data_IF_044280642253
#
_entry.id   IF_044280642253
#
_cell.length_a   1.000
_cell.length_b   1.000
_cell.length_c   1.000
_cell.angle_alpha   90.00
_cell.angle_beta   90.00
_cell.angle_gamma   90.00
#
_symmetry.space_group_name_H-M   'P 1'
#
loop_
_entity.id
_entity.type
_entity.pdbx_description
1 polymer ?
#
# COMPACT_ATOMS: atom_id res chain seq x y z
N UNK A 1 33.27 38.22 -5.93
CA UNK A 1 32.72 36.77 -6.54
C UNK A 1 32.04 35.89 -4.66
N UNK A 2 30.72 36.29 -4.35
CA UNK A 2 30.08 35.34 -3.37
C UNK A 2 30.03 34.31 -3.44
N UNK A 3 30.98 33.43 -2.63
CA UNK A 3 30.31 32.24 -1.74
C UNK A 3 28.43 31.79 -1.83
N UNK A 4 27.99 31.49 -2.28
CA UNK A 4 26.83 30.77 -1.97
C UNK A 4 26.67 30.04 -1.20
N UNK A 5 26.49 30.64 0.19
CA UNK A 5 26.40 29.63 1.41
C UNK A 5 24.78 29.21 1.97
N UNK A 6 24.55 28.49 0.93
CA UNK A 6 23.34 28.04 0.86
C UNK A 6 23.83 26.63 2.06
N UNK A 7 22.92 26.44 3.26
CA UNK A 7 23.39 25.51 4.04
C UNK A 7 22.58 23.64 3.03
N UNK A 8 22.98 22.80 3.55
CA UNK A 8 22.54 22.05 2.93
C UNK A 8 21.05 21.55 3.11
N UNK A 9 20.40 22.03 4.61
CA UNK A 9 19.52 22.18 5.14
C UNK A 9 18.31 22.81 4.36
N UNK A 10 18.76 23.94 3.72
CA UNK A 10 17.96 25.04 3.34
C UNK A 10 17.60 24.07 1.68
N UNK A 11 18.67 23.50 0.94
CA UNK A 11 18.31 22.92 -0.65
C UNK A 11 17.19 22.05 -0.25
N UNK A 12 17.19 21.07 1.23
CA UNK A 12 16.09 19.82 1.25
C UNK A 12 14.85 20.80 1.53
N UNK A 13 15.13 21.76 2.44
CA UNK A 13 13.30 22.52 2.59
C UNK A 13 13.34 23.26 1.60
N UNK A 14 14.03 23.81 0.43
CA UNK A 14 13.14 24.16 -0.56
C UNK A 14 12.48 23.44 -1.71
N UNK A 15 13.29 21.87 -1.66
CA UNK A 15 12.78 20.77 -2.53
C UNK A 15 11.48 20.18 -1.79
N UNK A 16 11.28 19.99 -0.62
CA UNK A 16 10.50 19.56 0.18
C UNK A 16 8.88 20.87 0.20
N UNK A 17 9.42 21.99 -0.15
CA UNK A 17 8.42 23.02 -0.13
C UNK A 17 7.68 23.07 -1.80
N UNK A 18 8.46 22.42 -3.01
CA UNK A 18 7.31 22.60 -3.80
C UNK A 18 6.72 21.41 -3.59
N UNK A 19 5.26 22.45 -4.02
CA UNK A 19 4.14 20.97 -4.03
C UNK A 19 4.55 20.46 -5.78
N UNK A 20 5.03 18.45 -4.89
CA UNK A 20 4.43 17.88 -6.10
C UNK A 20 3.61 18.04 -6.94
N UNK A 21 3.09 18.96 -8.13
CA UNK A 21 2.06 19.12 -8.48
C UNK A 21 1.77 17.61 -8.73
N UNK A 22 0.70 17.18 -8.97
CA UNK A 22 0.33 15.71 -9.02
C UNK A 22 -0.25 16.31 -10.67
N UNK A 23 0.90 15.19 -11.40
CA UNK A 23 0.83 15.34 -12.84
C UNK A 23 -0.51 14.54 -12.90
N UNK A 24 -1.43 14.74 -13.93
CA UNK A 24 -2.20 14.23 -14.42
C UNK A 24 -1.65 12.72 -15.29
N UNK A 25 -1.74 11.63 -14.71
CA UNK A 25 -0.82 10.34 -15.26
C UNK A 25 -1.49 8.81 -14.90
N UNK A 26 -1.86 7.89 -15.86
CA UNK A 26 -2.34 6.96 -15.50
C UNK A 26 -1.75 6.10 -14.15
N UNK A 27 -2.15 5.89 -13.35
CA UNK A 27 -1.66 5.25 -12.22
C UNK A 27 -0.86 4.24 -12.28
N UNK A 28 0.17 4.20 -11.62
CA UNK A 28 1.11 2.99 -11.67
C UNK A 28 0.99 2.07 -11.50
N UNK A 29 0.00 1.29 -10.96
CA UNK A 29 -0.78 0.18 -11.40
C UNK A 29 -2.53 0.54 -11.51
N UNK A 30 -2.52 -0.68 -12.28
CA UNK A 30 -3.97 -0.71 -13.09
C UNK A 30 -4.38 -1.63 -12.20
N UNK A 31 -5.21 -1.11 -11.15
CA UNK A 31 -6.11 -2.08 -10.12
C UNK A 31 -7.79 -2.21 -10.94
N UNK A 32 -8.13 -3.45 -11.19
CA UNK A 32 -9.47 -3.72 -11.51
C UNK A 32 -10.80 -3.28 -10.28
N UNK A 33 -11.88 -2.73 -10.22
CA UNK A 33 -13.12 -2.80 -9.72
C UNK A 33 -13.02 -4.80 -9.03
N UNK A 34 -13.77 -4.25 -7.61
CA UNK A 34 -13.68 -5.72 -7.46
C UNK A 34 -14.05 -5.43 -5.96
N UNK A 35 -15.29 -6.11 -5.81
CA UNK A 35 -15.84 -6.22 -4.79
C UNK A 35 -15.29 -7.03 -3.54
N UNK A 36 -15.33 -6.57 -2.39
CA UNK A 36 -14.62 -6.82 -1.31
C UNK A 36 -13.97 -8.10 -0.94
N UNK A 37 -14.84 -9.09 -0.73
CA UNK A 37 -14.81 -10.59 -0.44
C UNK A 37 -13.49 -11.16 -1.66
N UNK A 38 -13.78 -10.91 -2.68
CA UNK A 38 -12.95 -11.17 -3.85
C UNK A 38 -11.42 -10.59 -3.36
N UNK A 39 -11.30 -9.64 -3.05
CA UNK A 39 -9.96 -9.02 -2.99
C UNK A 39 -9.62 -9.27 -1.87
N UNK A 40 -9.94 -9.62 -0.52
CA UNK A 40 -9.80 -10.28 0.67
C UNK A 40 -9.44 -11.82 0.36
N UNK A 41 -10.22 -12.14 0.06
CA UNK A 41 -9.99 -13.83 -0.59
C UNK A 41 -8.48 -14.06 -0.94
N UNK A 42 -7.89 -13.04 -2.03
CA UNK A 42 -6.75 -13.00 -3.17
C UNK A 42 -5.46 -12.57 -1.59
N UNK A 43 -5.78 -11.55 -1.41
CA UNK A 43 -5.14 -10.82 -0.25
C UNK A 43 -4.51 -11.84 1.00
N UNK A 44 -5.67 -12.55 1.34
CA UNK A 44 -5.42 -13.48 2.37
C UNK A 44 -4.50 -14.73 1.82
N UNK A 45 -4.46 -15.50 0.81
CA UNK A 45 -4.14 -16.23 0.26
C UNK A 45 -2.54 -16.23 0.17
N UNK A 46 -2.88 -14.96 -0.62
CA UNK A 46 -0.90 -14.41 -0.94
C UNK A 46 -0.36 -14.60 0.22
N UNK A 47 -1.01 -13.76 1.59
CA UNK A 47 -0.35 -13.29 2.71
C UNK A 47 0.15 -14.86 3.88
N UNK A 48 -1.01 -15.57 3.69
CA UNK A 48 -0.61 -17.14 3.97
C UNK A 48 0.43 -17.78 3.42
N UNK A 49 1.19 -17.28 1.81
CA UNK A 49 2.10 -18.09 1.50
C UNK A 49 3.38 -17.25 1.63
N UNK A 50 3.15 -16.05 2.02
CA UNK A 50 4.34 -15.33 2.55
C UNK A 50 4.81 -15.61 4.21
N UNK A 51 4.05 -16.25 4.68
CA UNK A 51 4.48 -16.45 6.37
C UNK A 51 5.20 -17.70 5.94
N UNK A 52 7.03 -17.06 6.94
CA UNK A 52 7.18 -18.36 7.32
C UNK A 52 7.30 -19.48 7.99
N UNK A 53 7.32 -20.50 7.73
CA UNK A 53 7.22 -21.76 8.17
C UNK A 53 7.32 -21.63 10.04
N UNK A 54 6.18 -22.42 10.43
CA UNK A 54 5.78 -21.97 12.03
C UNK A 54 5.72 -20.87 12.17
N UNK A 55 5.51 -20.24 12.20
CA UNK A 55 4.88 -19.01 12.42
C UNK A 55 2.84 -18.04 12.67
N UNK A 56 2.12 -18.62 13.69
CA UNK A 56 0.81 -18.53 13.79
C UNK A 56 0.64 -16.92 14.05
N UNK A 57 1.35 -16.19 14.27
CA UNK A 57 0.51 -15.06 14.67
C UNK A 57 0.40 -13.66 13.38
N UNK A 58 -0.82 -13.73 12.86
CA UNK A 58 -1.48 -12.70 12.07
C UNK A 58 -1.41 -11.55 12.90
N UNK A 59 -0.46 -10.99 13.35
CA UNK A 59 -0.75 -9.69 13.90
C UNK A 59 -0.05 -8.68 13.98
N UNK A 60 -0.25 -8.29 12.79
CA UNK A 60 0.98 -7.11 12.21
C UNK A 60 1.00 -5.88 13.16
N UNK A 61 2.06 -5.49 12.76
CA UNK A 61 2.07 -4.43 13.37
C UNK A 61 1.49 -3.26 13.30
N UNK A 62 0.87 -2.26 14.31
CA UNK A 62 -0.08 -1.18 14.03
C UNK A 62 0.31 0.01 13.20
N UNK A 63 1.76 0.10 13.17
CA UNK A 63 1.86 1.36 11.91
C UNK A 63 1.77 0.85 10.32
N UNK A 64 2.13 -0.67 10.39
CA UNK A 64 1.42 -1.31 9.29
C UNK A 64 0.19 -1.44 9.13
N UNK A 65 -0.76 -1.65 9.58
CA UNK A 65 -2.22 -1.88 9.45
C UNK A 65 -2.87 -0.05 9.03
N UNK A 66 -1.93 1.14 9.88
CA UNK A 66 -2.25 2.17 9.59
C UNK A 66 -1.78 2.71 7.63
N UNK A 67 -0.68 2.12 7.56
CA UNK A 67 0.00 1.93 5.97
C UNK A 67 -1.03 0.71 5.06
N UNK A 68 -1.30 0.20 5.40
CA UNK A 68 -2.31 -1.21 4.81
C UNK A 68 -3.24 0.10 3.75
N UNK A 69 -3.86 0.54 5.17
CA UNK A 69 -4.96 1.34 4.98
C UNK A 69 -5.14 2.55 3.88
N UNK A 70 -4.40 3.42 4.59
CA UNK A 70 -4.24 4.77 4.12
C UNK A 70 -3.31 4.46 2.38
N UNK A 71 -2.97 3.73 2.25
CA UNK A 71 -1.74 3.36 0.75
C UNK A 71 -2.85 2.67 0.13
N UNK A 72 -3.16 1.71 0.45
CA UNK A 72 -3.73 0.51 -0.39
C UNK A 72 -5.50 -0.10 -0.06
N UNK A 73 -6.04 0.23 0.31
CA UNK A 73 -7.52 -0.23 0.83
C UNK A 73 -8.27 1.38 0.63
N UNK A 74 -7.65 2.42 0.99
CA UNK A 74 -8.47 3.72 0.57
C UNK A 74 -8.49 4.17 -0.52
N UNK A 75 -7.32 3.64 -1.38
CA UNK A 75 -6.82 3.98 -3.14
C UNK A 75 -7.80 3.06 -3.42
N UNK A 76 -8.48 1.87 -3.21
CA UNK A 76 -8.83 0.70 -4.09
C UNK A 76 -10.22 1.65 -4.97
N UNK A 77 -10.25 0.98 -5.95
CA UNK A 77 -11.01 2.24 -7.25
C UNK A 77 -12.57 1.75 -6.42
N UNK A 78 -12.82 0.73 -5.66
CA UNK A 78 -14.33 0.01 -5.35
C UNK A 78 -13.81 0.24 -3.87
N UNK A 79 -12.94 1.04 -3.26
CA UNK A 79 -13.23 1.10 -1.72
C UNK A 79 -14.61 2.07 -0.49
N UNK A 80 -14.89 2.69 -1.73
CA UNK A 80 -15.84 3.36 -1.52
C UNK A 80 -17.64 2.45 -1.19
N UNK A 81 -17.26 2.01 -1.86
CA UNK A 81 -18.38 0.81 -2.05
C UNK A 81 -18.45 -0.51 -1.12
N UNK A 82 -16.95 -0.29 -0.48
CA UNK A 82 -17.12 -1.61 0.78
C UNK A 82 -17.12 -1.04 2.60
N UNK A 83 -17.69 -2.07 3.19
CA UNK A 83 -17.93 -1.38 4.57
C UNK A 83 -16.87 -1.02 5.48
N UNK A 84 -17.12 -0.63 6.34
CA UNK A 84 -15.85 -0.42 7.14
C UNK A 84 -15.66 -1.67 7.91
N UNK A 85 -16.30 -2.77 8.09
CA UNK A 85 -15.37 -4.30 8.46
C UNK A 85 -14.49 -5.01 6.95
N UNK A 86 -15.13 -5.01 6.30
CA UNK A 86 -14.42 -5.06 4.51
C UNK A 86 -12.69 -4.43 4.58
N UNK A 87 -12.76 -3.12 5.04
CA UNK A 87 -11.85 -1.99 4.98
C UNK A 87 -11.05 -3.15 5.46
N UNK A 88 -10.81 -2.82 7.32
CA UNK A 88 -10.63 -3.39 8.83
C UNK A 88 -9.73 -4.50 7.93
N UNK A 89 -10.76 -5.27 7.47
CA UNK A 89 -10.15 -6.93 6.94
C UNK A 89 -9.27 -7.35 6.54
N UNK A 90 -9.66 -6.18 5.11
CA UNK A 90 -8.71 -6.10 4.08
C UNK A 90 -7.20 -5.86 4.45
N UNK A 91 -6.95 -4.62 5.09
CA UNK A 91 -6.06 -3.97 5.70
C UNK A 91 -5.40 -5.04 6.76
N UNK A 92 -5.99 -6.01 7.35
CA UNK A 92 -4.62 -6.89 8.42
C UNK A 92 -4.42 -7.67 7.18
N UNK A 93 -4.59 -7.97 6.01
CA UNK A 93 -4.01 -9.03 5.46
C UNK A 93 -2.84 -8.16 4.76
N UNK A 94 -3.30 -7.26 4.21
CA UNK A 94 -2.59 -6.52 3.46
C UNK A 94 -1.54 -6.08 3.85
N UNK A 95 -1.48 -5.78 5.63
CA UNK A 95 -0.57 -5.49 6.30
C UNK A 95 0.62 -6.58 6.80
N UNK A 96 0.00 -7.80 6.64
CA UNK A 96 1.09 -8.90 6.74
C UNK A 96 1.33 -9.29 5.02
N UNK A 97 1.30 -9.01 4.09
CA UNK A 97 1.74 -8.70 2.91
C UNK A 97 2.93 -8.03 2.74
N UNK A 98 2.89 -6.61 3.32
CA UNK A 98 4.15 -5.58 3.48
C UNK A 98 4.36 -5.72 4.26
N UNK A 99 4.69 -6.67 5.76
CA UNK A 99 5.17 -7.13 6.83
C UNK A 99 6.37 -8.09 6.41
N UNK A 100 6.15 -8.95 5.33
CA UNK A 100 6.90 -10.07 4.98
C UNK A 100 7.22 -9.91 3.55
N UNK A 101 6.83 -9.10 2.48
CA UNK A 101 7.05 -9.09 1.58
C UNK A 101 7.64 -7.73 0.61
N UNK A 102 6.87 -6.44 1.88
CA UNK A 102 7.22 -5.12 1.46
C UNK A 102 6.21 -5.26 0.08
N UNK A 103 6.97 -4.12 -0.99
CA UNK A 103 5.95 -3.73 -2.21
C UNK A 103 5.65 -4.97 -3.09
N UNK A 104 6.57 -6.03 -2.88
CA UNK A 104 6.16 -7.14 -3.72
C UNK A 104 5.04 -7.97 -3.58
N UNK A 105 4.34 -8.03 -2.35
CA UNK A 105 3.86 -8.68 -1.90
C UNK A 105 2.25 -8.07 -2.44
N UNK A 106 2.40 -6.25 -2.62
CA UNK A 106 1.11 -5.54 -3.14
C UNK A 106 1.47 -5.44 -4.60
N UNK A 107 2.05 -5.43 -5.12
CA UNK A 107 2.38 -5.64 -6.69
C UNK A 107 2.01 -7.27 -6.91
N UNK A 108 1.87 -8.59 -6.59
CA UNK A 108 1.57 -9.99 -6.73
C UNK A 108 -0.08 -9.65 -6.43
N UNK A 109 -0.67 -9.09 -5.10
CA UNK A 109 -1.78 -8.80 -5.37
C UNK A 109 -2.82 -8.14 -6.48
N UNK A 110 -2.58 -7.01 -7.15
CA UNK A 110 -2.57 -6.39 -7.98
C UNK A 110 -2.80 -7.41 -8.85
N UNK A 111 -0.98 -7.65 -9.77
CA UNK A 111 -1.30 -9.00 -10.64
C UNK A 111 -2.25 -9.71 -10.79
N UNK A 112 -2.52 -10.38 -9.25
CA UNK A 112 -3.45 -11.75 -9.12
C UNK A 112 -5.25 -11.26 -9.37
N UNK A 113 -5.30 -10.03 -9.81
CA UNK A 113 -6.53 -9.37 -9.29
C UNK A 113 -6.73 -9.30 -10.61
N UNK A 114 -6.04 -8.68 -11.43
CA UNK A 114 -6.14 -8.62 -12.88
C UNK A 114 -5.85 -9.45 -13.93
N UNK A 115 -5.52 -10.36 -13.14
CA UNK A 115 -5.97 -12.19 -13.99
C UNK A 115 -4.43 -12.78 -14.34
N UNK A 116 -3.57 -12.28 -13.58
CA UNK A 116 -2.13 -13.03 -13.76
C UNK A 116 -2.04 -14.79 -13.34
#
# INVERSE_FOLDING_TARGET
MAADGRRPGDLVAALVGERVESLPGPPALAVPEAPAHEVIAVARRIALRALPAGRPRLAPLPALLRLATVLVVDEHPSAAAWSVADRERLSEWVAVLIEHRGEDGVQELVGALTGG
#
